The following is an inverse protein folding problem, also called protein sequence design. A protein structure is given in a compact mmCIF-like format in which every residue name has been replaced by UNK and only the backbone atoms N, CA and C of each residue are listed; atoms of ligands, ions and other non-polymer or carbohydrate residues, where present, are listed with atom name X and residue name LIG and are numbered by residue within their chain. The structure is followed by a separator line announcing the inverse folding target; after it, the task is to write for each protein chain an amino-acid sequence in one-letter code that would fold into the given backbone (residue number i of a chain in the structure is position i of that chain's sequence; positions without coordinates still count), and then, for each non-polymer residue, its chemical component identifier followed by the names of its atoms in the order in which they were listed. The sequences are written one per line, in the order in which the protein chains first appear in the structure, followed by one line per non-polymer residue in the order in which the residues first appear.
data_IF_602692164610
#
_entry.id   IF_602692164610
#
_cell.length_a   1.000
_cell.length_b   1.000
_cell.length_c   1.000
_cell.angle_alpha   90.00
_cell.angle_beta   90.00
_cell.angle_gamma   90.00
#
_symmetry.space_group_name_H-M   'P 1'
#
loop_
_entity.id
_entity.type
_entity.pdbx_description
1 polymer ?
#
# COMPACT_ATOMS: atom_id res chain seq x y z
N UNK A 1 -6.92 -13.87 1.52
CA UNK A 1 -5.99 -13.13 0.99
C UNK A 1 -7.45 -12.16 0.59
N UNK A 2 -6.45 -10.66 1.36
CA UNK A 2 -7.31 -9.59 0.98
C UNK A 2 -6.63 -8.58 -0.01
N UNK A 3 -7.28 -7.98 -1.26
CA UNK A 3 -6.35 -7.62 -1.86
C UNK A 3 -6.07 -5.66 -1.49
N UNK A 4 -5.49 -4.77 -1.78
CA UNK A 4 -5.26 -4.29 -1.10
C UNK A 4 -5.04 -2.92 -2.18
N UNK A 5 -5.50 -1.65 -2.15
CA UNK A 5 -5.42 -0.35 -3.30
C UNK A 5 -4.64 0.62 -1.93
N UNK A 6 -3.39 1.25 -1.89
CA UNK A 6 -3.48 2.32 -1.96
C UNK A 6 -2.98 3.67 -2.10
N UNK A 7 -3.69 4.89 -1.83
CA UNK A 7 -3.68 6.07 -2.49
C UNK A 7 -2.53 6.92 -1.47
N UNK A 8 -1.89 7.85 -2.17
CA UNK A 8 -0.89 8.63 -1.14
C UNK A 8 0.18 7.69 -0.84
N UNK A 9 0.40 6.72 -1.67
CA UNK A 9 1.75 5.82 -1.57
C UNK A 9 3.30 6.00 -1.40
N UNK A 10 3.70 7.24 -1.63
CA UNK A 10 4.70 8.29 -1.69
C UNK A 10 4.80 9.07 -0.53
N UNK A 11 3.21 9.31 0.14
CA UNK A 11 3.30 9.83 1.77
C UNK A 11 3.94 9.17 3.15
N UNK A 12 4.32 9.60 3.81
CA UNK A 12 5.00 8.71 4.64
C UNK A 12 3.82 7.92 5.62
N UNK A 13 2.74 7.96 5.52
CA UNK A 13 1.54 7.45 5.89
C UNK A 13 1.92 5.61 4.75
N UNK A 14 1.16 6.61 3.70
CA UNK A 14 1.13 5.40 2.86
C UNK A 14 2.39 4.13 2.67
N UNK A 15 3.87 4.66 2.62
CA UNK A 15 5.12 4.00 2.48
C UNK A 15 4.91 2.73 3.56
N UNK A 16 4.55 3.28 4.65
CA UNK A 16 4.26 2.51 6.12
C UNK A 16 3.20 1.69 5.75
N UNK A 17 2.08 1.90 4.96
CA UNK A 17 0.67 0.48 4.74
C UNK A 17 1.07 -0.20 3.65
N UNK A 18 2.01 0.24 2.73
CA UNK A 18 2.32 -0.68 1.91
C UNK A 18 3.38 -1.35 2.56
N UNK A 19 3.98 -1.12 3.38
CA UNK A 19 5.25 -1.94 3.94
C UNK A 19 4.22 -3.19 4.97
N UNK A 20 3.41 -2.57 5.85
CA UNK A 20 2.58 -3.71 6.12
C UNK A 20 1.90 -4.04 5.78
N UNK A 21 1.11 -3.97 4.55
CA UNK A 21 0.60 -5.11 3.34
C UNK A 21 1.26 -5.99 2.98
N UNK A 22 3.08 -5.45 2.41
CA UNK A 22 4.17 -6.34 2.29
C UNK A 22 4.48 -7.67 3.29
N UNK A 23 4.48 -7.12 4.22
CA UNK A 23 4.58 -8.13 5.32
C UNK A 23 3.64 -9.15 6.20
N UNK A 24 2.25 -8.83 5.45
CA UNK A 24 1.40 -9.60 5.51
C UNK A 24 0.90 -11.18 5.30
N UNK A 25 0.82 -12.30 5.48
CA UNK A 25 0.53 -13.61 4.48
C UNK A 25 -0.81 -13.37 4.43
N UNK A 26 -1.92 -12.66 4.82
CA UNK A 26 -2.84 -12.68 4.42
C UNK A 26 -3.67 -11.76 3.42
N UNK A 27 -2.58 -10.79 3.17
CA UNK A 27 -2.55 -9.20 1.82
C UNK A 27 -2.15 -9.09 0.84
N UNK A 28 -2.15 -8.94 -0.21
CA UNK A 28 -1.26 -8.60 -1.05
C UNK A 28 -2.42 -7.24 -1.99
N UNK A 29 -0.68 -6.00 -2.14
CA UNK A 29 -0.60 -4.96 -2.67
C UNK A 29 -0.91 -5.19 -4.28
N UNK A 30 -1.99 -4.44 -4.39
CA UNK A 30 -2.30 -4.88 -5.77
C UNK A 30 -1.96 -3.78 -6.72
N UNK A 31 -2.33 -2.20 -6.19
CA UNK A 31 -2.08 -0.83 -6.63
C UNK A 31 -2.06 -0.12 -5.66
N UNK A 32 -0.74 0.89 -6.03
CA UNK A 32 -0.29 1.71 -5.56
C UNK A 32 -0.35 3.16 -6.12
N UNK A 33 -0.91 4.44 -5.78
CA UNK A 33 -0.80 5.77 -6.25
C UNK A 33 -0.55 7.05 -5.87
N UNK A 34 -0.43 7.92 -6.31
CA UNK A 34 -0.07 9.31 -5.70
C UNK A 34 -0.53 10.67 -6.16
N UNK A 35 -0.80 11.24 -5.84
CA UNK A 35 -1.45 12.46 -6.23
C UNK A 35 -0.38 13.32 -6.66
N UNK A 36 0.61 13.07 -7.90
CA UNK A 36 2.02 13.85 -8.26
C UNK A 36 3.05 13.10 -8.73
N UNK A 37 2.98 11.94 -8.87
CA UNK A 37 3.67 11.21 -9.60
C UNK A 37 2.96 9.60 -10.03
#
# INVERSE_FOLDING_TARGET
MINAAVLGACGRMGSLIIENITCSTNMQLVSAFDVGN
#
